data_IF_940401886197
#
_entry.id   IF_940401886197
#
_cell.length_a   1.000
_cell.length_b   1.000
_cell.length_c   1.000
_cell.angle_alpha   90.00
_cell.angle_beta   90.00
_cell.angle_gamma   90.00
#
_symmetry.space_group_name_H-M   'P 1'
#
loop_
_entity.id
_entity.type
_entity.pdbx_description
1 polymer ?
#
# COMPACT_ATOMS: atom_id res chain seq x y z
N UNK A 1 8.90 17.71 -3.77
CA UNK A 1 10.51 17.28 -4.43
C UNK A 1 11.12 16.16 -4.33
N UNK A 2 11.05 15.84 -3.25
CA UNK A 2 11.86 14.66 -3.22
C UNK A 2 11.21 13.29 -4.59
N UNK A 3 9.92 13.00 -4.70
CA UNK A 3 9.38 11.93 -5.76
C UNK A 3 9.62 12.46 -6.97
N UNK A 4 9.51 13.74 -7.09
CA UNK A 4 9.81 14.12 -8.84
C UNK A 4 11.51 14.14 -9.12
N UNK A 5 12.16 14.07 -8.02
CA UNK A 5 13.76 13.94 -8.19
C UNK A 5 14.10 12.56 -8.36
N UNK A 6 13.21 11.72 -7.76
CA UNK A 6 13.18 10.35 -8.07
C UNK A 6 12.82 9.27 -9.40
N UNK A 7 11.84 10.53 -10.70
CA UNK A 7 11.46 10.44 -11.35
C UNK A 7 10.31 9.61 -11.34
N UNK A 8 9.77 10.12 -10.16
CA UNK A 8 8.27 9.39 -10.17
C UNK A 8 7.37 10.30 -11.39
N UNK A 9 6.24 8.98 -12.27
CA UNK A 9 5.76 9.65 -12.79
C UNK A 9 4.05 9.35 -13.05
N UNK A 10 3.72 8.45 -11.52
CA UNK A 10 2.88 8.10 -11.40
C UNK A 10 2.91 8.71 -9.73
N UNK A 11 1.68 8.94 -9.06
CA UNK A 11 1.62 9.26 -8.11
C UNK A 11 -0.19 9.74 -7.55
N UNK A 12 -0.65 9.50 -6.87
CA UNK A 12 -1.89 9.15 -6.18
C UNK A 12 -1.63 9.79 -4.67
N UNK A 13 -2.88 10.43 -4.14
CA UNK A 13 -3.39 10.43 -2.78
C UNK A 13 -4.14 9.24 -2.28
N UNK A 14 -3.89 8.57 -1.35
CA UNK A 14 -5.06 7.78 -0.54
C UNK A 14 -5.65 8.04 0.29
N UNK A 15 -7.55 7.64 -0.10
CA UNK A 15 -8.33 8.58 0.31
C UNK A 15 -9.29 7.61 0.59
N UNK A 16 -10.88 7.89 0.40
CA UNK A 16 -11.85 7.22 0.65
C UNK A 16 -11.89 5.79 0.27
N UNK A 17 -11.64 5.57 -0.90
CA UNK A 17 -11.87 4.19 -1.25
C UNK A 17 -10.64 3.30 -0.33
N UNK A 18 -9.41 3.66 0.39
CA UNK A 18 -8.46 2.82 1.10
C UNK A 18 -7.56 2.86 0.27
N UNK A 19 -6.30 1.85 0.96
CA UNK A 19 -5.36 1.77 0.10
C UNK A 19 -5.64 0.86 -1.68
N UNK A 20 -5.84 -0.32 -1.28
CA UNK A 20 -6.79 -1.38 -2.45
C UNK A 20 -7.22 -0.54 -3.66
N UNK A 21 -8.00 0.37 -3.33
CA UNK A 21 -9.18 1.09 -4.06
C UNK A 21 -8.49 1.90 -5.11
N UNK A 22 -7.32 2.65 -4.46
CA UNK A 22 -6.28 3.61 -5.21
C UNK A 22 -5.58 2.91 -6.02
N UNK A 23 -4.97 1.90 -5.39
CA UNK A 23 -3.61 0.79 -6.09
C UNK A 23 -4.49 0.45 -7.16
N UNK A 24 -5.93 0.08 -7.29
CA UNK A 24 -6.98 -0.52 -8.70
C UNK A 24 -7.18 0.72 -9.40
N UNK A 25 -7.40 1.20 -9.33
CA UNK A 25 -7.59 2.75 -10.27
C UNK A 25 -6.08 2.82 -11.00
N UNK A 26 -5.18 2.75 -10.55
CA UNK A 26 -3.63 2.82 -11.06
C UNK A 26 -2.93 1.74 -11.69
N UNK A 27 -3.10 0.88 -10.99
CA UNK A 27 -3.12 -0.28 -11.78
C UNK A 27 -4.26 -0.93 -13.47
N UNK A 28 -4.95 -0.40 -13.50
CA UNK A 28 -6.05 -0.53 -14.57
C UNK A 28 -5.77 0.58 -15.48
N UNK A 29 -5.97 1.47 -14.88
CA UNK A 29 -5.28 3.03 -15.67
C UNK A 29 -3.98 2.66 -16.56
N UNK A 30 -2.86 1.69 -15.95
CA UNK A 30 -1.45 1.66 -16.32
C UNK A 30 -1.24 0.43 -17.65
N UNK A 31 -2.64 -0.21 -17.20
CA UNK A 31 -2.11 -1.63 -17.65
C UNK A 31 -0.68 -2.74 -16.81
N UNK A 32 -1.09 -2.89 -15.87
CA UNK A 32 -0.02 -3.11 -15.10
C UNK A 32 -0.88 -4.26 -13.89
N UNK A 33 -0.02 -5.44 -12.76
CA UNK A 33 -0.04 -5.56 -12.14
C UNK A 33 0.54 -5.28 -10.67
N UNK A 34 0.07 -5.56 -9.39
CA UNK A 34 0.32 -5.35 -8.32
C UNK A 34 0.85 -6.48 -7.72
N UNK A 35 2.34 -6.78 -6.72
CA UNK A 35 2.15 -7.59 -5.70
C UNK A 35 2.34 -6.88 -4.31
N UNK A 36 1.35 -6.17 -3.71
CA UNK A 36 1.28 -6.04 -2.38
C UNK A 36 1.76 -6.57 -1.20
N UNK A 37 2.17 -6.07 -0.50
CA UNK A 37 2.51 -6.59 0.55
C UNK A 37 1.68 -6.32 2.41
N UNK A 38 0.71 -6.77 2.87
CA UNK A 38 0.67 -6.02 3.81
C UNK A 38 0.67 -5.71 4.97
N UNK A 39 1.63 -6.70 5.17
CA UNK A 39 2.75 -6.66 6.61
C UNK A 39 3.82 -5.79 6.40
N UNK A 40 3.91 -5.15 5.17
CA UNK A 40 4.84 -3.34 4.99
C UNK A 40 4.01 -2.10 4.78
N UNK A 41 2.86 -2.51 5.23
CA UNK A 41 2.02 -1.15 5.28
C UNK A 41 2.16 -0.62 6.26
N UNK A 42 2.70 0.36 6.42
CA UNK A 42 2.25 1.63 7.74
C UNK A 42 1.16 1.57 8.27
N UNK A 43 0.74 1.84 9.34
CA UNK A 43 -1.06 1.55 10.39
C UNK A 43 -0.53 2.04 11.39
N UNK A 44 -1.71 3.12 11.80
CA UNK A 44 -1.57 3.97 12.74
C UNK A 44 -1.93 2.74 13.94
N UNK A 45 -1.19 3.13 15.50
CA UNK A 45 -1.29 2.56 16.38
C UNK A 45 -2.30 2.47 16.55
N UNK A 46 -2.58 0.79 17.15
CA UNK A 46 -3.94 0.54 17.28
C UNK A 46 -5.04 0.23 16.25
N UNK A 47 -4.91 0.15 14.84
CA UNK A 47 -5.48 -0.36 13.70
C UNK A 47 -5.82 -1.30 13.84
N UNK A 48 -4.72 -2.30 14.10
CA UNK A 48 -5.12 -3.55 14.04
C UNK A 48 -5.95 -4.11 15.29
N UNK A 49 -5.68 -3.83 16.21
CA UNK A 49 -7.11 -3.92 17.45
C UNK A 49 -8.47 -3.71 17.18
N UNK A 50 -8.35 -2.58 16.53
CA UNK A 50 -9.85 -2.22 16.49
C UNK A 50 -10.27 -3.07 14.91
N UNK A 51 -9.84 -3.13 14.09
CA UNK A 51 -9.92 -4.09 13.27
C UNK A 51 -10.92 -5.43 13.70
N UNK A 52 -9.77 -6.09 14.45
CA UNK A 52 -9.97 -6.94 14.99
C UNK A 52 -11.07 -7.48 15.89
N UNK A 53 -11.66 -6.57 17.02
CA UNK A 53 -12.70 -5.75 17.37
C UNK A 53 -14.14 -5.94 16.33
N UNK A 54 -13.91 -5.45 15.16
CA UNK A 54 -15.42 -5.21 14.37
C UNK A 54 -15.41 -4.22 14.40
N UNK A 55 -14.33 -3.04 14.84
CA UNK A 55 -14.64 -1.54 14.77
C UNK A 55 -13.85 -1.58 13.36
N UNK A 56 -15.32 -0.55 12.67
CA UNK A 56 -14.79 -0.11 10.96
C UNK A 56 -15.42 1.15 10.64
N UNK A 57 -14.69 1.79 9.64
CA UNK A 57 -15.40 2.59 9.15
C UNK A 57 -16.52 2.66 8.38
N UNK A 58 -17.31 3.47 8.24
CA UNK A 58 -18.88 3.68 7.52
C UNK A 58 -18.81 2.93 6.26
N UNK A 59 -17.50 3.36 4.99
CA UNK A 59 -17.29 2.82 3.71
C UNK A 59 -16.39 1.55 3.70
N UNK A 60 -16.21 0.78 4.86
CA UNK A 60 -15.40 -0.26 4.57
C UNK A 60 -16.41 -1.53 3.88
N UNK A 61 -17.51 -1.83 4.43
CA UNK A 61 -17.88 -2.95 3.57
C UNK A 61 -18.19 -2.20 1.92
N UNK A 62 -18.35 -1.09 1.43
CA UNK A 62 -18.42 -0.71 0.39
C UNK A 62 -17.03 -1.64 -0.14
N UNK A 63 -15.76 -0.94 0.31
CA UNK A 63 -15.42 -0.49 -0.07
C UNK A 63 -14.13 -2.55 -0.68
N UNK A 64 -14.58 -3.38 0.51
CA UNK A 64 -14.91 -4.48 0.04
C UNK A 64 -14.88 -5.86 -1.08
N UNK A 65 -15.92 -4.69 -1.73
CA UNK A 65 -15.56 -4.97 -3.45
C UNK A 65 -14.68 -4.73 -3.53
N UNK A 66 -13.44 -4.68 -3.69
CA UNK A 66 -12.16 -4.22 -4.50
C UNK A 66 -11.50 -5.54 -4.37
N UNK A 67 -11.73 -6.29 -3.72
CA UNK A 67 -11.22 -7.63 -3.66
C UNK A 67 -11.90 -8.30 -4.28
N UNK A 68 -12.89 -7.97 -5.21
CA UNK A 68 -13.32 -9.11 -6.37
C UNK A 68 -12.52 -9.45 -7.22
N UNK A 69 -11.18 -8.51 -7.75
CA UNK A 69 -10.01 -8.75 -8.68
C UNK A 69 -8.44 -8.93 -8.29
N UNK A 70 -8.88 -9.58 -6.77
CA UNK A 70 -7.68 -9.29 -6.26
C UNK A 70 -7.20 -10.70 -5.67
N UNK A 71 -5.87 -11.32 -5.84
CA UNK A 71 -5.83 -12.51 -5.64
C UNK A 71 -4.85 -12.70 -4.02
N UNK A 72 -6.11 -13.11 -3.30
CA UNK A 72 -5.53 -12.46 -1.55
C UNK A 72 -4.12 -13.99 -0.92
N UNK A 73 -3.89 -14.99 -1.69
CA UNK A 73 -2.77 -16.02 -1.83
C UNK A 73 -3.41 -16.60 -0.44
N UNK A 74 -2.59 -16.80 0.47
CA UNK A 74 -2.83 -17.20 2.19
C UNK A 74 -3.59 -16.51 3.07
N UNK A 75 -3.89 -15.01 2.41
CA UNK A 75 -4.65 -14.33 2.91
C UNK A 75 -6.30 -14.68 3.36
N UNK A 76 -6.55 -14.72 4.02
CA UNK A 76 -8.16 -14.50 4.34
C UNK A 76 -8.83 -12.99 3.91
N UNK A 77 -10.10 -13.24 3.42
CA UNK A 77 -10.34 -11.42 3.24
C UNK A 77 -11.02 -11.24 4.51
N UNK A 78 -11.47 -12.09 5.31
CA UNK A 78 -11.88 -11.57 7.10
C UNK A 78 -10.86 -11.54 8.28
N UNK A 79 -9.17 -11.59 7.22
CA UNK A 79 -7.92 -11.14 8.04
C UNK A 79 -8.37 -9.52 8.77
N UNK A 80 -7.89 -9.00 9.51
CA UNK A 80 -7.24 -7.75 9.57
C UNK A 80 -6.44 -6.90 8.83
N UNK A 81 -5.73 -7.51 8.75
CA UNK A 81 -4.69 -6.92 7.87
C UNK A 81 -4.70 -6.66 6.58
N UNK A 82 -5.65 -7.84 5.68
CA UNK A 82 -6.97 -7.49 4.28
C UNK A 82 -7.93 -6.45 4.64
N UNK A 83 -8.58 -6.22 5.50
CA UNK A 83 -9.80 -5.62 5.84
C UNK A 83 -8.85 -4.10 5.98
N UNK A 84 -7.43 -3.99 6.45
CA UNK A 84 -7.29 -2.83 7.01
C UNK A 84 -6.97 -1.66 5.19
N UNK A 85 -6.80 -2.43 4.14
CA UNK A 85 -6.03 -2.00 3.25
C UNK A 85 -7.57 -1.29 2.04
N UNK A 86 -8.52 -1.71 3.22
CA UNK A 86 -9.71 -1.50 2.49
C UNK A 86 -10.52 -0.15 3.22
N UNK A 87 -9.79 0.44 4.31
CA UNK A 87 -10.32 1.21 5.31
C UNK A 87 -10.27 2.59 4.33
N UNK A 88 -11.22 3.42 4.21
CA UNK A 88 -11.49 4.34 4.10
C UNK A 88 -10.70 5.69 4.50
N UNK A 89 -9.87 6.43 3.81
CA UNK A 89 -8.84 7.37 4.78
C UNK A 89 -9.35 8.68 4.23
N UNK A 90 -9.30 9.76 5.39
CA UNK A 90 -9.23 11.13 5.18
C UNK A 90 -7.99 12.33 5.07
N UNK A 91 -8.32 12.31 4.27
CA UNK A 91 -6.54 13.28 4.00
C UNK A 91 -5.98 11.80 4.24
N UNK A 92 -5.39 10.92 3.56
CA UNK A 92 -4.09 9.79 3.80
C UNK A 92 -3.17 10.44 3.10
N UNK A 93 -2.01 9.30 2.87
CA UNK A 93 -0.81 9.26 2.25
C UNK A 93 -0.91 9.79 0.72
N UNK A 94 0.40 10.09 0.57
CA UNK A 94 0.99 9.36 -1.02
C UNK A 94 1.20 8.36 -1.44
N UNK A 95 0.83 7.73 -2.59
CA UNK A 95 0.91 6.64 -3.10
C UNK A 95 1.90 6.85 -4.39
N UNK A 96 3.00 6.10 -4.89
CA UNK A 96 3.86 6.39 -5.96
C UNK A 96 4.56 5.32 -6.35
N UNK A 97 4.43 5.44 -7.58
CA UNK A 97 5.11 3.49 -8.28
C UNK A 97 7.10 4.92 -8.86
N UNK A 98 7.84 4.19 -8.60
CA UNK A 98 8.69 4.53 -8.41
C UNK A 98 9.86 3.19 -9.50
N UNK A 99 10.85 3.64 -10.05
CA UNK A 99 11.64 2.76 -10.87
C UNK A 99 12.40 2.21 -9.78
N UNK A 100 13.05 0.78 -9.88
CA UNK A 100 13.67 -0.05 -8.77
C UNK A 100 15.10 0.88 -8.20
N UNK A 101 15.95 0.86 -9.23
CA UNK A 101 16.81 1.83 -9.27
C UNK A 101 16.99 3.03 -8.45
N UNK A 102 15.60 4.02 -8.15
CA UNK A 102 15.49 5.01 -7.32
C UNK A 102 14.53 4.91 -6.47
N UNK A 103 14.25 3.40 -5.60
CA UNK A 103 13.87 3.39 -4.80
C UNK A 103 14.45 3.68 -3.39
N UNK A 104 15.67 3.55 -2.90
CA UNK A 104 16.80 4.12 -1.78
C UNK A 104 16.67 5.58 -2.03
N UNK A 105 17.58 5.73 -2.96
CA UNK A 105 17.21 7.59 -3.16
C UNK A 105 15.81 8.09 -2.99
N UNK A 106 14.54 7.91 -3.21
CA UNK A 106 13.52 8.11 -2.87
C UNK A 106 12.82 8.17 -2.06
N UNK A 107 13.30 6.69 -1.01
CA UNK A 107 13.07 7.06 0.06
C UNK A 107 14.02 7.93 1.45
N UNK A 108 15.39 7.68 1.21
CA UNK A 108 16.00 8.80 1.55
C UNK A 108 15.99 10.15 1.26
N UNK A 109 15.22 10.64 0.53
CA UNK A 109 15.16 11.84 0.28
C UNK A 109 13.52 11.95 1.03
N UNK A 110 12.83 11.42 0.91
CA UNK A 110 11.72 11.86 1.69
C UNK A 110 11.42 11.66 3.24
N UNK A 111 12.63 10.61 3.68
CA UNK A 111 13.05 11.06 5.27
C UNK A 111 13.64 12.39 5.49
N UNK A 112 14.85 12.74 4.67
CA UNK A 112 15.56 13.67 4.56
C UNK A 112 14.74 14.91 5.13
N UNK A 113 13.30 14.55 4.34
CA UNK A 113 12.64 16.16 3.92
C UNK A 113 11.72 15.81 4.89
N UNK A 114 11.88 15.14 6.09
CA UNK A 114 10.80 15.32 7.66
C UNK A 114 9.53 14.08 7.46
N UNK A 115 9.51 13.32 6.65
CA UNK A 115 8.59 12.24 6.36
C UNK A 115 9.03 11.08 6.99
N UNK A 116 8.80 11.02 8.28
CA UNK A 116 8.66 9.57 9.10
C UNK A 116 7.83 8.40 8.53
N UNK A 117 6.85 8.37 7.82
CA UNK A 117 5.96 6.89 7.23
C UNK A 117 6.58 6.96 6.34
N UNK A 118 7.08 6.56 5.37
CA UNK A 118 7.22 6.26 4.03
C UNK A 118 8.27 4.38 3.89
N UNK A 119 7.12 3.73 3.39
CA UNK A 119 7.47 2.56 3.43
C UNK A 119 7.35 2.00 1.80
N UNK A 120 8.03 1.11 1.42
CA UNK A 120 8.11 0.10 0.57
C UNK A 120 7.02 -0.92 0.15
N UNK A 121 5.43 -0.75 0.00
CA UNK A 121 5.08 -1.91 0.31
C UNK A 121 4.15 -2.47 -0.50
N UNK A 122 5.27 -3.05 -1.94
CA UNK A 122 5.05 -3.87 -3.16
C UNK A 122 6.10 -3.37 -4.02
N UNK A 123 5.59 -4.14 -5.08
CA UNK A 123 6.40 -4.07 -6.24
C UNK A 123 4.82 -3.99 -7.55
N UNK A 124 5.16 -3.54 -8.95
CA UNK A 124 4.70 -3.46 -10.28
C UNK A 124 5.22 -4.54 -11.03
N UNK A 125 4.45 -4.95 -11.24
CA UNK A 125 4.34 -5.92 -12.74
C UNK A 125 3.74 -5.80 -13.90
N UNK A 126 4.14 -6.60 -14.89
CA UNK A 126 3.39 -6.29 -16.45
C UNK A 126 1.71 -6.81 -15.74
N UNK A 127 1.16 -6.64 -16.77
CA UNK A 127 -0.38 -6.84 -17.14
C UNK A 127 -1.01 -8.30 -16.48
N UNK A 128 -1.38 -8.72 -16.02
CA UNK A 128 -2.23 -10.03 -15.95
C UNK A 128 -2.87 -10.94 -17.19
N UNK A 129 -3.13 -11.98 -17.73
CA UNK A 129 -4.28 -12.20 -18.63
C UNK A 129 -5.54 -12.87 -18.23
N UNK A 130 -5.45 -13.32 -16.85
CA UNK A 130 -6.58 -13.10 -15.73
C UNK A 130 -7.25 -11.96 -15.52
N UNK A 131 -7.01 -10.93 -15.74
CA UNK A 131 -7.99 -9.61 -15.31
C UNK A 131 -7.45 -9.52 -13.96
N UNK A 132 -6.80 -10.43 -13.26
CA UNK A 132 -6.43 -9.67 -11.66
C UNK A 132 -5.05 -8.95 -12.14
N UNK A 133 -5.56 -7.97 -11.09
CA UNK A 133 -4.19 -6.19 -10.86
C UNK A 133 -3.79 -6.51 -9.99
N UNK A 134 -4.00 -7.45 -8.77
CA UNK A 134 -3.17 -7.51 -7.59
C UNK A 134 -3.13 -8.82 -6.69
N UNK A 135 -2.02 -9.26 -6.49
CA UNK A 135 -1.88 -10.26 -5.55
C UNK A 135 -1.42 -9.74 -4.15
N UNK A 136 -1.63 -10.40 -3.15
CA UNK A 136 -0.88 -10.65 -1.89
C UNK A 136 0.27 -11.58 -1.33
N UNK A 137 1.42 -10.58 -0.75
CA UNK A 137 2.20 -11.96 -0.35
C UNK A 137 2.67 -11.49 0.51
N UNK A 138 3.48 -12.04 1.33
CA UNK A 138 4.38 -11.72 2.80
C UNK A 138 5.40 -11.37 2.09
N UNK A 139 5.48 -10.31 2.42
CA UNK A 139 7.25 -9.71 2.11
C UNK A 139 8.76 -10.59 2.54
N UNK A 140 9.14 -10.59 1.93
CA UNK A 140 10.72 -11.67 2.24
C UNK A 140 11.68 -10.33 3.08
N UNK A 141 12.19 -11.03 3.57
CA UNK A 141 13.32 -10.71 4.89
C UNK A 141 13.69 -9.24 4.01
N UNK A 142 14.72 -9.28 2.52
CA UNK A 142 15.09 -8.53 1.45
C UNK A 142 13.88 -7.36 1.46
N UNK A 143 12.57 -7.46 1.36
CA UNK A 143 12.35 -6.78 0.92
C UNK A 143 11.73 -5.57 1.91
N UNK A 144 11.39 -6.36 3.07
CA UNK A 144 11.44 -5.84 4.58
C UNK A 144 12.97 -5.19 5.05
N UNK A 145 13.96 -5.76 4.80
CA UNK A 145 15.44 -4.64 5.56
C UNK A 145 15.54 -3.60 4.40
N UNK A 146 14.88 -3.54 3.57
CA UNK A 146 14.76 -2.08 3.11
C UNK A 146 13.19 -0.91 3.63
N UNK A 147 13.08 -1.61 4.87
CA UNK A 147 12.38 -0.73 5.82
C UNK A 147 13.63 0.18 6.06
N UNK A 148 12.79 1.93 6.09
CA UNK A 148 13.78 2.36 6.77
C UNK A 148 13.04 2.37 8.21
N UNK A 149 14.11 2.72 9.73
CA UNK A 149 13.57 2.54 10.69
C UNK A 149 12.80 3.21 10.78
N UNK A 150 11.20 2.52 11.43
CA UNK A 150 10.47 3.38 12.40
C UNK A 150 10.65 3.76 13.33
N UNK A 151 10.64 5.44 13.33
CA UNK A 151 10.98 6.55 14.30
C UNK A 151 10.49 6.27 15.51
N UNK A 152 11.51 5.82 16.48
CA UNK A 152 11.65 5.35 17.72
C UNK A 152 10.54 6.89 18.26
N UNK A 153 9.53 6.94 18.41
CA UNK A 153 8.75 7.57 19.28
C UNK A 153 9.10 7.65 20.59
N UNK A 154 9.70 8.26 21.11
CA UNK A 154 9.98 8.02 22.75
C UNK A 154 8.54 8.34 23.75
#
# INVERSE_FOLDING_TARGET
>A
PALHAAGVRACTDVSGFGLLGHLGEMARAANMSIELWPDAVPLLPGTEILMQAGIASSLQEANERALGDVETGNFNSADSRVRMLLDPQTSGGLLAAVQPAQVANCVDGLQAAGYGAVAVIGRVGPAREDRCWASLAAASALELSNRPAAGRQA
#
